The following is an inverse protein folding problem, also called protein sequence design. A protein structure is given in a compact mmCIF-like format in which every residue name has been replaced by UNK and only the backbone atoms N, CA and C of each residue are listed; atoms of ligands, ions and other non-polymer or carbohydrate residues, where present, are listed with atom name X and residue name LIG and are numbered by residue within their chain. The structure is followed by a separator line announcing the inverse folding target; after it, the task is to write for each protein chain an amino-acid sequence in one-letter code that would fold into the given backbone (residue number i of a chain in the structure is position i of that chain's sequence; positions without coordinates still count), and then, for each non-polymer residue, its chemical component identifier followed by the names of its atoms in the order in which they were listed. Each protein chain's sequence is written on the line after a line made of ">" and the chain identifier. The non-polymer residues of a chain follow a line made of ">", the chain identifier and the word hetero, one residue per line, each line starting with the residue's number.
data_IF_820658538482
#
_entry.id   IF_820658538482
#
_cell.length_a   1.000
_cell.length_b   1.000
_cell.length_c   1.000
_cell.angle_alpha   90.00
_cell.angle_beta   90.00
_cell.angle_gamma   90.00
#
_symmetry.space_group_name_H-M   'P 1'
#
loop_
_entity.id
_entity.type
_entity.pdbx_description
1 polymer ?
#
# COMPACT_ATOMS: atom_id res chain seq x y z
N UNK A 1 2.27 12.70 -28.88
CA UNK A 1 1.59 11.87 -27.79
C UNK A 1 1.11 10.73 -28.32
N UNK A 2 1.93 9.30 -27.31
CA UNK A 2 1.52 8.22 -28.02
C UNK A 2 0.54 7.84 -26.45
N UNK A 3 -0.56 6.82 -26.66
CA UNK A 3 -1.56 6.46 -25.78
C UNK A 3 -1.75 5.10 -25.83
N UNK A 4 -1.42 4.21 -25.06
CA UNK A 4 -1.91 2.49 -25.28
C UNK A 4 -1.05 1.96 -26.29
N UNK A 5 0.16 1.93 -26.65
CA UNK A 5 0.73 1.77 -28.03
C UNK A 5 2.19 1.24 -27.78
N UNK A 6 2.97 1.80 -26.40
CA UNK A 6 3.90 1.64 -26.26
C UNK A 6 4.45 0.24 -25.58
N UNK A 7 3.45 -0.29 -25.10
CA UNK A 7 3.40 -1.64 -24.52
C UNK A 7 3.18 -2.94 -25.47
N UNK A 8 2.49 -2.27 -26.19
CA UNK A 8 2.83 -2.40 -27.82
C UNK A 8 3.91 -3.03 -28.69
N UNK A 9 5.07 -2.39 -28.48
CA UNK A 9 6.31 -2.09 -29.07
C UNK A 9 7.27 -3.35 -28.80
N UNK A 10 7.33 -4.29 -29.90
CA UNK A 10 7.87 -5.58 -29.35
C UNK A 10 9.73 -5.29 -29.43
N UNK A 11 10.24 -4.07 -30.05
CA UNK A 11 11.04 -3.08 -29.83
C UNK A 11 11.43 -1.84 -29.60
N UNK A 12 11.31 -1.70 -28.07
CA UNK A 12 10.69 0.09 -27.85
C UNK A 12 12.44 0.80 -27.59
N UNK A 13 13.42 0.12 -27.74
CA UNK A 13 14.29 0.81 -27.92
C UNK A 13 14.79 1.24 -29.34
N UNK A 14 14.57 0.56 -30.28
CA UNK A 14 14.37 0.82 -31.62
C UNK A 14 13.10 1.96 -31.67
N UNK A 15 12.24 1.84 -31.50
CA UNK A 15 11.38 3.08 -31.53
C UNK A 15 12.04 4.32 -30.74
N UNK A 16 12.55 4.42 -29.72
CA UNK A 16 13.02 5.56 -29.21
C UNK A 16 14.06 6.07 -30.07
N UNK A 17 14.94 5.39 -30.52
CA UNK A 17 15.73 5.75 -31.37
C UNK A 17 15.09 5.97 -32.88
N UNK A 18 14.06 6.02 -33.31
CA UNK A 18 13.13 6.44 -34.48
C UNK A 18 12.81 7.72 -33.83
N UNK A 19 11.95 8.09 -32.50
CA UNK A 19 11.77 9.17 -32.32
C UNK A 19 12.97 10.04 -32.24
N UNK A 20 13.86 10.06 -31.64
CA UNK A 20 15.02 10.49 -31.48
C UNK A 20 15.90 11.22 -33.03
N UNK A 21 15.77 11.03 -34.04
CA UNK A 21 16.00 11.17 -35.26
C UNK A 21 14.81 12.20 -35.53
N UNK A 22 13.79 12.14 -35.39
CA UNK A 22 12.66 13.24 -36.11
C UNK A 22 12.20 14.16 -35.23
N UNK A 23 12.44 14.21 -34.35
CA UNK A 23 12.47 15.44 -32.83
C UNK A 23 13.71 16.45 -32.88
N UNK A 24 13.25 17.99 -32.99
CA UNK A 24 14.59 18.91 -32.23
C UNK A 24 14.61 18.59 -31.51
N UNK A 25 16.13 19.19 -31.31
CA UNK A 25 16.86 19.02 -29.86
C UNK A 25 16.01 19.78 -29.29
N UNK A 26 16.02 19.49 -28.09
CA UNK A 26 14.96 19.51 -26.72
C UNK A 26 13.88 19.30 -26.78
N UNK A 27 13.30 18.33 -27.70
CA UNK A 27 11.75 17.90 -28.28
C UNK A 27 11.43 16.86 -27.28
N UNK A 28 9.91 16.76 -26.93
CA UNK A 28 9.33 16.16 -25.79
C UNK A 28 8.61 14.92 -26.06
N UNK A 29 8.60 13.89 -25.69
CA UNK A 29 7.55 12.75 -26.42
C UNK A 29 6.71 13.02 -24.76
N UNK A 30 5.30 12.60 -24.83
CA UNK A 30 4.80 12.32 -24.20
C UNK A 30 3.66 11.32 -23.98
N UNK A 31 3.72 10.26 -23.33
CA UNK A 31 2.86 8.94 -23.01
C UNK A 31 2.10 8.77 -22.10
N UNK A 32 1.14 8.00 -22.49
CA UNK A 32 -0.10 7.55 -21.46
C UNK A 32 0.13 5.99 -21.66
N UNK A 33 0.81 5.57 -20.40
CA UNK A 33 1.13 4.09 -20.54
C UNK A 33 0.41 3.52 -19.19
N UNK A 34 -0.28 2.06 -19.82
CA UNK A 34 -0.99 1.30 -18.13
C UNK A 34 0.16 0.86 -17.44
N UNK A 35 -0.99 1.04 -16.16
CA UNK A 35 0.00 0.73 -14.67
C UNK A 35 -0.78 -0.77 -15.26
N UNK A 36 0.44 -1.60 -14.39
CA UNK A 36 0.30 -3.64 -14.60
C UNK A 36 -1.00 -3.33 -13.43
N UNK A 37 -0.95 -2.98 -12.34
CA UNK A 37 -1.54 -2.63 -11.31
C UNK A 37 -3.07 -2.43 -11.13
N UNK A 38 -3.12 -1.99 -12.61
CA UNK A 38 -4.86 -1.34 -12.35
C UNK A 38 -5.46 -1.84 -14.31
N UNK A 39 -4.40 -3.09 -14.61
CA UNK A 39 -5.25 -3.78 -15.95
C UNK A 39 -4.91 -5.01 -16.17
N UNK A 40 -5.09 -5.92 -17.10
CA UNK A 40 -4.89 -6.95 -17.07
C UNK A 40 -3.58 -7.34 -17.64
N UNK A 41 -2.49 -6.87 -17.54
CA UNK A 41 -1.37 -7.49 -16.92
C UNK A 41 -0.60 -7.10 -15.62
N UNK A 42 -1.88 -7.11 -14.56
CA UNK A 42 -1.70 -7.46 -13.24
C UNK A 42 -0.98 -8.36 -12.51
N UNK A 43 -1.61 -9.98 -13.25
CA UNK A 43 -0.15 -11.14 -12.54
C UNK A 43 1.15 -11.09 -13.05
N UNK A 44 1.48 -10.39 -14.12
CA UNK A 44 2.46 -10.62 -15.33
C UNK A 44 3.49 -9.67 -14.43
N UNK A 45 5.33 -10.09 -14.50
CA UNK A 45 6.03 -9.35 -14.09
C UNK A 45 6.33 -8.23 -14.66
N UNK A 46 7.13 -7.54 -14.34
CA UNK A 46 7.27 -6.09 -15.18
C UNK A 46 8.59 -6.05 -15.70
N UNK A 47 8.54 -6.07 -17.25
CA UNK A 47 9.72 -6.07 -18.17
C UNK A 47 11.23 -5.62 -17.71
N UNK A 48 11.84 -6.53 -17.86
CA UNK A 48 13.47 -6.61 -17.56
C UNK A 48 14.19 -5.60 -18.59
N UNK A 49 15.37 -5.14 -18.28
CA UNK A 49 15.80 -4.39 -19.40
C UNK A 49 16.38 -5.41 -20.68
N UNK A 50 17.01 -6.35 -19.98
CA UNK A 50 17.39 -7.58 -20.53
C UNK A 50 16.68 -8.13 -21.64
N UNK A 51 14.89 -8.35 -21.56
CA UNK A 51 14.19 -7.86 -22.59
C UNK A 51 14.09 -7.44 -23.68
N UNK A 52 14.50 -6.19 -23.28
CA UNK A 52 14.71 -4.99 -24.42
C UNK A 52 15.82 -4.64 -25.10
N UNK A 53 17.15 -5.26 -24.25
CA UNK A 53 18.03 -5.56 -25.01
C UNK A 53 18.44 -6.37 -25.59
N UNK A 54 17.80 -8.15 -25.51
CA UNK A 54 17.62 -8.92 -26.63
C UNK A 54 16.50 -8.50 -27.39
N UNK A 55 15.42 -8.31 -27.36
CA UNK A 55 14.83 -7.44 -28.64
C UNK A 55 15.42 -6.56 -29.72
N UNK A 56 16.11 -5.42 -28.90
CA UNK A 56 17.05 -4.60 -29.51
C UNK A 56 17.74 -5.42 -31.20
N UNK A 57 19.12 -6.37 -30.28
CA UNK A 57 19.78 -6.78 -30.96
C UNK A 57 19.10 -7.56 -31.99
N UNK A 58 18.13 -8.24 -31.93
CA UNK A 58 17.35 -9.32 -32.50
C UNK A 58 16.61 -8.73 -33.71
N UNK A 59 16.67 -7.51 -33.48
CA UNK A 59 16.08 -6.28 -34.21
C UNK A 59 14.73 -6.54 -34.11
N UNK A 60 13.65 -7.43 -33.52
CA UNK A 60 12.27 -7.86 -33.34
C UNK A 60 11.30 -6.98 -34.01
N UNK A 61 10.69 -7.27 -34.82
CA UNK A 61 9.43 -6.63 -35.59
C UNK A 61 7.95 -6.84 -34.89
N UNK A 62 7.65 -8.06 -34.52
CA UNK A 62 6.50 -7.99 -34.11
C UNK A 62 6.29 -8.81 -32.87
N UNK A 63 5.27 -8.96 -31.71
CA UNK A 63 5.69 -9.78 -30.35
C UNK A 63 5.57 -11.25 -30.61
N UNK A 64 6.84 -12.15 -29.91
CA UNK A 64 6.53 -12.89 -30.27
C UNK A 64 5.37 -14.27 -29.27
N UNK A 65 5.64 -15.50 -29.37
CA UNK A 65 4.29 -16.21 -29.28
C UNK A 65 5.05 -16.51 -27.22
N UNK A 66 5.92 -16.05 -26.92
CA UNK A 66 6.04 -15.77 -25.64
C UNK A 66 5.41 -14.72 -24.93
N UNK A 67 5.61 -13.90 -25.73
CA UNK A 67 4.42 -12.16 -24.97
C UNK A 67 3.65 -12.84 -24.98
N UNK A 68 3.04 -13.43 -26.11
CA UNK A 68 1.38 -13.55 -26.01
C UNK A 68 1.03 -14.23 -25.30
N UNK A 69 1.16 -15.29 -24.92
CA UNK A 69 1.02 -16.69 -24.23
C UNK A 69 1.31 -15.94 -22.57
N UNK A 70 2.40 -15.48 -22.26
CA UNK A 70 2.20 -14.63 -21.13
C UNK A 70 0.86 -13.65 -20.92
N UNK A 71 0.43 -13.30 -22.14
CA UNK A 71 -0.41 -12.19 -21.45
C UNK A 71 -1.49 -13.05 -21.67
N UNK A 72 -1.97 -14.08 -22.19
CA UNK A 72 -3.23 -14.10 -22.32
C UNK A 72 -3.41 -15.46 -20.79
N UNK A 73 -2.31 -16.38 -20.32
CA UNK A 73 -1.93 -16.97 -19.07
C UNK A 73 -2.73 -16.36 -17.98
N UNK A 74 -1.68 -14.86 -18.05
CA UNK A 74 -1.95 -14.28 -16.92
C UNK A 74 -2.89 -13.00 -17.32
N UNK A 75 -4.14 -12.95 -17.68
CA UNK A 75 -4.71 -11.99 -17.95
C UNK A 75 -5.78 -11.84 -17.26
N UNK A 76 -5.62 -10.73 -15.77
CA UNK A 76 -6.66 -10.11 -14.75
C UNK A 76 -7.86 -9.90 -14.89
N UNK A 77 -8.43 -10.28 -14.77
CA UNK A 77 -10.22 -10.08 -14.71
C UNK A 77 -10.52 -9.61 -13.38
N UNK A 78 -10.85 -8.10 -13.12
CA UNK A 78 -11.46 -7.76 -11.84
C UNK A 78 -12.81 -8.07 -11.73
N UNK A 79 -13.62 -8.34 -10.80
CA UNK A 79 -14.89 -9.03 -10.70
C UNK A 79 -15.24 -7.50 -9.87
N UNK A 80 -16.40 -7.23 -10.47
CA UNK A 80 -17.07 -6.18 -10.29
C UNK A 80 -18.48 -6.48 -9.66
N UNK A 81 -18.84 -7.78 -9.47
CA UNK A 81 -20.15 -8.47 -9.07
C UNK A 81 -20.62 -8.37 -9.98
N UNK A 82 -21.15 -7.90 -10.77
CA UNK A 82 -21.99 -7.80 -12.24
C UNK A 82 -21.12 -8.30 -13.67
N UNK A 83 -20.15 -8.25 -13.71
CA UNK A 83 -18.93 -8.29 -14.82
C UNK A 83 -17.84 -8.59 -14.73
N UNK A 84 -16.83 -8.79 -15.27
CA UNK A 84 -15.56 -8.99 -15.22
C UNK A 84 -14.57 -7.58 -16.30
N UNK A 85 -13.57 -6.71 -16.05
CA UNK A 85 -12.72 -5.79 -16.41
C UNK A 85 -11.75 -6.10 -16.49
N UNK A 86 -10.91 -5.63 -17.70
CA UNK A 86 -9.46 -6.09 -17.94
C UNK A 86 -8.94 -4.45 -17.67
N UNK A 87 -9.67 -4.09 -16.96
CA UNK A 87 -9.28 -2.46 -16.83
C UNK A 87 -10.07 -1.71 -15.59
N UNK A 88 -9.50 -1.15 -14.55
CA UNK A 88 -10.01 -0.86 -13.04
C UNK A 88 -8.91 0.22 -12.43
N UNK A 89 -9.46 0.67 -11.24
CA UNK A 89 -8.29 1.67 -10.68
C UNK A 89 -7.65 1.05 -9.91
N UNK A 90 -6.75 1.57 -9.44
CA UNK A 90 -5.55 1.03 -8.63
C UNK A 90 -6.12 1.05 -7.10
N UNK A 91 -5.71 -0.29 -6.43
CA UNK A 91 -5.83 -0.71 -5.06
C UNK A 91 -7.16 -1.48 -4.88
N UNK A 92 -7.84 -1.96 -5.75
CA UNK A 92 -8.89 -2.92 -5.72
C UNK A 92 -8.51 -3.74 -5.11
N UNK A 93 -9.56 -4.23 -4.21
CA UNK A 93 -9.16 -5.80 -3.13
C UNK A 93 -8.57 -7.13 -4.27
N UNK A 94 -7.24 -7.03 -4.30
CA UNK A 94 -6.93 -8.67 -5.02
C UNK A 94 -7.43 -9.77 -5.25
N UNK A 95 -8.12 -10.14 -4.19
CA UNK A 95 -8.83 -11.09 -3.94
C UNK A 95 -10.40 -11.64 -4.95
N UNK A 96 -10.68 -10.19 -5.93
CA UNK A 96 -11.22 -9.69 -7.11
C UNK A 96 -10.92 -9.73 -8.27
N UNK A 97 -9.29 -10.04 -8.26
CA UNK A 97 -8.67 -10.21 -9.29
C UNK A 97 -8.23 -11.37 -10.03
N UNK A 98 -8.63 -12.27 -10.74
CA UNK A 98 -8.46 -13.34 -11.32
C UNK A 98 -8.23 -13.46 -12.07
N UNK A 99 -7.21 -14.85 -12.76
CA UNK A 99 -6.75 -15.22 -14.40
C UNK A 99 -7.57 -16.39 -14.52
N UNK A 100 -8.54 -16.38 -15.49
CA UNK A 100 -8.52 -17.41 -16.31
C UNK A 100 -8.25 -18.84 -16.67
N UNK A 101 -8.28 -19.84 -16.46
CA UNK A 101 -7.39 -20.81 -16.55
C UNK A 101 -7.42 -21.36 -18.32
N UNK A 102 -6.58 -20.86 -19.19
CA UNK A 102 -6.25 -21.26 -20.52
C UNK A 102 -5.50 -21.76 -20.85
N UNK A 103 -4.56 -22.67 -19.61
CA UNK A 103 -2.96 -23.18 -19.55
C UNK A 103 -2.95 -24.36 -21.19
N UNK A 104 -4.29 -25.21 -21.55
CA UNK A 104 -3.88 -26.15 -22.26
C UNK A 104 -4.51 -25.64 -24.14
N UNK A 105 -5.35 -24.70 -24.14
CA UNK A 105 -5.56 -24.35 -25.22
C UNK A 105 -4.52 -23.33 -25.39
N UNK A 106 -3.81 -22.34 -24.53
CA UNK A 106 -2.52 -21.25 -24.69
C UNK A 106 -1.35 -22.41 -25.45
N UNK A 107 -0.74 -23.65 -24.80
CA UNK A 107 0.21 -24.18 -25.32
C UNK A 107 0.11 -25.32 -26.42
N UNK A 108 -1.33 -25.63 -27.18
CA UNK A 108 -1.82 -25.66 -28.12
C UNK A 108 -2.03 -24.69 -29.04
N UNK A 109 -2.02 -23.65 -29.13
CA UNK A 109 -1.82 -22.30 -29.48
C UNK A 109 -0.43 -22.00 -29.73
N UNK A 110 0.58 -22.44 -29.20
CA UNK A 110 1.94 -22.18 -28.77
C UNK A 110 2.88 -22.91 -29.71
N UNK A 111 2.22 -24.03 -29.84
CA UNK A 111 2.89 -25.30 -30.04
C UNK A 111 2.25 -25.88 -32.04
N UNK A 112 1.53 -24.93 -32.13
CA UNK A 112 1.03 -24.92 -33.68
C UNK A 112 1.38 -24.34 -34.69
N UNK A 113 2.40 -24.88 -34.98
CA UNK A 113 3.25 -24.63 -36.53
C UNK A 113 2.36 -23.78 -37.46
N UNK A 114 1.01 -23.89 -37.51
CA UNK A 114 0.70 -23.99 -39.09
C UNK A 114 0.58 -21.75 -38.96
N UNK A 115 0.46 -21.43 -37.30
CA UNK A 115 0.47 -20.01 -37.03
C UNK A 115 1.79 -19.55 -37.37
N UNK A 116 2.72 -19.94 -37.86
CA UNK A 116 3.99 -19.12 -37.90
C UNK A 116 3.93 -17.93 -38.82
N UNK A 117 4.66 -17.29 -38.30
CA UNK A 117 4.58 -15.49 -38.67
C UNK A 117 3.46 -14.95 -38.67
N UNK A 118 2.16 -15.83 -38.03
CA UNK A 118 0.72 -14.83 -37.74
C UNK A 118 1.15 -13.33 -36.98
N UNK A 119 0.86 -12.65 -37.17
CA UNK A 119 0.53 -11.45 -35.68
C UNK A 119 0.07 -11.32 -35.05
N UNK A 120 0.27 -11.32 -34.12
CA UNK A 120 -0.39 -11.51 -32.45
C UNK A 120 -0.70 -10.31 -31.45
N UNK A 121 -1.43 -9.41 -31.71
CA UNK A 121 -1.61 -8.02 -30.89
C UNK A 121 -0.97 -8.44 -29.28
N UNK A 122 -0.29 -7.79 -28.57
CA UNK A 122 -0.06 -8.40 -26.83
C UNK A 122 0.88 -6.72 -26.81
N UNK A 123 0.53 -6.92 -25.20
CA UNK A 123 1.56 -6.38 -25.02
C UNK A 123 2.83 -6.72 -24.40
N UNK A 124 3.73 -6.31 -25.24
CA UNK A 124 5.15 -6.83 -25.27
C UNK A 124 5.90 -6.59 -23.86
N UNK A 125 5.44 -5.46 -23.33
CA UNK A 125 5.96 -4.96 -22.58
C UNK A 125 4.77 -4.56 -21.12
N UNK A 126 5.52 -4.58 -19.91
CA UNK A 126 4.36 -4.53 -18.62
C UNK A 126 5.42 -3.40 -17.81
N UNK A 127 4.42 -2.22 -17.01
CA UNK A 127 5.28 -1.65 -16.65
C UNK A 127 4.36 -1.41 -15.10
N UNK A 128 5.42 -0.36 -14.34
CA UNK A 128 4.89 0.53 -12.79
C UNK A 128 5.90 1.45 -13.03
N UNK A 129 5.46 2.71 -12.99
CA UNK A 129 5.83 3.87 -12.88
C UNK A 129 7.34 3.93 -12.43
N UNK A 130 8.01 3.61 -11.44
CA UNK A 130 9.31 3.62 -11.10
C UNK A 130 9.87 2.22 -12.27
N UNK A 131 9.44 1.18 -12.62
CA UNK A 131 9.84 0.16 -13.70
C UNK A 131 10.22 0.93 -14.98
N UNK A 132 9.32 1.68 -15.53
CA UNK A 132 9.35 2.23 -16.28
C UNK A 132 10.45 3.36 -16.33
N UNK A 133 10.74 3.95 -15.38
CA UNK A 133 11.48 4.94 -15.49
C UNK A 133 12.96 4.00 -15.03
N UNK A 134 13.24 3.26 -14.39
CA UNK A 134 14.41 2.54 -14.42
C UNK A 134 14.93 2.02 -16.03
N UNK A 135 14.30 1.63 -16.38
CA UNK A 135 13.92 1.19 -18.13
C UNK A 135 14.67 1.85 -19.41
N UNK A 136 13.75 3.55 -18.62
CA UNK A 136 14.33 4.70 -19.65
C UNK A 136 15.71 4.91 -19.13
N UNK A 137 16.32 4.93 -18.01
CA UNK A 137 17.23 5.74 -18.06
C UNK A 137 18.32 4.51 -18.06
N UNK A 138 18.11 3.03 -17.69
CA UNK A 138 19.38 2.33 -17.51
C UNK A 138 19.54 2.38 -19.55
N UNK A 139 18.30 2.56 -20.26
CA UNK A 139 18.93 2.48 -21.83
C UNK A 139 19.47 4.02 -22.45
N UNK A 140 19.36 5.17 -21.50
CA UNK A 140 20.00 5.99 -21.80
C UNK A 140 21.35 6.06 -21.73
N UNK A 141 21.98 5.46 -19.93
CA UNK A 141 22.47 5.36 -19.68
C UNK A 141 23.76 4.37 -20.19
N UNK A 142 22.97 3.19 -21.06
CA UNK A 142 23.67 2.36 -21.80
C UNK A 142 24.27 3.28 -23.15
N UNK A 143 23.68 4.39 -23.55
CA UNK A 143 24.04 5.05 -24.82
C UNK A 143 22.49 4.11 -26.03
N UNK A 144 21.49 3.44 -25.27
CA UNK A 144 21.14 2.77 -26.60
C UNK A 144 19.84 4.20 -27.54
N UNK A 145 19.21 4.50 -26.11
CA UNK A 145 18.35 5.79 -26.84
C UNK A 145 18.45 7.68 -25.98
N UNK A 146 18.55 8.49 -26.46
CA UNK A 146 18.87 9.59 -26.14
C UNK A 146 17.96 10.13 -25.33
N UNK A 147 16.93 9.22 -24.63
CA UNK A 147 16.02 10.36 -23.39
C UNK A 147 16.10 10.50 -21.98
N UNK A 148 16.09 11.90 -21.75
CA UNK A 148 16.18 12.01 -20.35
C UNK A 148 14.83 12.17 -19.38
N UNK A 149 14.45 11.42 -18.41
CA UNK A 149 13.26 11.57 -17.83
C UNK A 149 13.14 12.62 -17.41
N UNK A 150 11.67 13.46 -17.58
CA UNK A 150 11.81 14.91 -17.04
C UNK A 150 10.65 14.54 -16.04
N UNK A 151 9.71 13.90 -16.36
CA UNK A 151 8.60 13.92 -15.38
C UNK A 151 7.69 12.65 -15.70
N UNK A 152 7.69 11.83 -14.11
CA UNK A 152 6.42 10.86 -14.12
C UNK A 152 5.56 11.23 -13.64
N UNK A 153 4.26 11.49 -13.91
CA UNK A 153 3.06 11.49 -13.11
C UNK A 153 2.16 9.85 -12.87
N UNK A 154 2.48 9.98 -11.30
CA UNK A 154 1.68 8.71 -11.12
C UNK A 154 0.37 9.22 -10.96
N UNK A 155 -0.86 8.30 -11.24
CA UNK A 155 -2.26 8.52 -11.52
C UNK A 155 -2.93 6.97 -10.62
N UNK A 156 -3.97 7.96 -9.78
CA UNK A 156 -4.79 6.16 -9.45
C UNK A 156 -5.89 5.59 -10.58
N UNK A 157 -5.66 5.98 -11.80
CA UNK A 157 -6.30 5.85 -13.15
C UNK A 157 -5.75 4.12 -13.10
N UNK A 158 -5.95 4.16 -14.18
CA UNK A 158 -5.51 2.82 -14.93
C UNK A 158 -4.14 2.93 -15.58
N UNK A 159 -3.56 4.19 -15.96
CA UNK A 159 -2.04 4.53 -16.36
C UNK A 159 -1.12 5.44 -15.84
N UNK A 160 -0.50 6.01 -16.22
CA UNK A 160 0.97 6.71 -15.76
C UNK A 160 0.67 7.50 -16.83
N UNK A 161 1.37 9.23 -16.30
CA UNK A 161 1.65 9.91 -17.74
C UNK A 161 3.48 9.81 -17.73
N UNK A 162 4.29 9.55 -18.84
CA UNK A 162 5.36 10.61 -19.02
C UNK A 162 5.61 11.37 -20.12
N UNK A 163 7.00 12.11 -19.44
CA UNK A 163 7.47 12.83 -20.33
C UNK A 163 9.03 12.37 -20.46
N UNK A 164 9.21 12.43 -21.53
CA UNK A 164 10.96 11.96 -22.44
C UNK A 164 11.20 13.47 -23.12
N UNK A 165 12.40 13.57 -22.30
CA UNK A 165 12.88 14.95 -23.39
C UNK A 165 14.19 14.09 -24.29
N UNK A 166 14.43 14.70 -25.50
CA UNK A 166 15.62 14.12 -25.94
C UNK A 166 16.10 15.65 -25.61
N UNK A 167 17.50 14.58 -25.18
CA UNK A 167 18.51 14.95 -24.52
C UNK A 167 19.98 14.51 -24.86
N UNK A 168 21.44 14.98 -25.32
CA UNK A 168 22.69 14.64 -26.34
C UNK A 168 23.47 14.36 -24.77
N UNK A 169 23.21 15.35 -23.69
CA UNK A 169 24.67 15.77 -23.13
C UNK A 169 25.02 14.15 -22.24
N UNK A 170 26.13 13.70 -21.58
CA UNK A 170 26.47 12.98 -21.24
C UNK A 170 25.89 12.80 -19.90
N UNK A 171 26.18 13.88 -19.13
CA UNK A 171 25.86 14.64 -17.91
C UNK A 171 24.39 14.32 -17.41
N UNK A 172 23.54 14.74 -18.75
CA UNK A 172 21.80 14.21 -18.18
C UNK A 172 21.23 12.14 -18.66
N UNK A 173 22.25 12.30 -19.48
CA UNK A 173 22.07 10.90 -19.75
C UNK A 173 22.85 10.07 -18.31
N UNK A 174 23.83 10.11 -17.72
CA UNK A 174 24.94 9.36 -17.29
C UNK A 174 25.29 10.55 -15.91
N UNK A 175 24.28 10.64 -15.34
CA UNK A 175 24.68 11.56 -14.13
C UNK A 175 25.56 10.53 -13.06
N UNK A 176 26.22 11.85 -12.31
CA UNK A 176 26.73 10.99 -10.84
C UNK A 176 25.65 10.71 -10.13
N UNK A 177 26.11 10.21 -9.69
CA UNK A 177 25.06 9.33 -8.26
C UNK A 177 24.21 7.95 -8.96
N UNK A 178 24.29 7.37 -10.01
CA UNK A 178 23.15 6.78 -10.62
C UNK A 178 23.18 5.35 -10.03
N UNK A 179 24.30 4.89 -9.42
CA UNK A 179 24.08 3.45 -8.38
C UNK A 179 22.88 4.05 -7.53
N UNK A 180 22.95 4.90 -6.62
CA UNK A 180 21.94 5.50 -5.66
C UNK A 180 20.45 5.68 -6.66
N UNK A 181 20.43 6.39 -7.12
CA UNK A 181 19.19 6.48 -8.07
C UNK A 181 18.64 5.28 -8.47
N UNK A 182 19.57 4.28 -9.05
CA UNK A 182 18.81 3.03 -9.44
C UNK A 182 18.65 1.90 -7.82
N UNK A 183 19.51 2.11 -7.34
CA UNK A 183 19.12 1.50 -6.23
C UNK A 183 17.47 2.12 -5.53
N UNK A 184 17.30 3.14 -5.60
CA UNK A 184 16.15 3.52 -5.14
C UNK A 184 15.08 2.94 -6.07
N UNK A 185 14.83 3.20 -6.89
CA UNK A 185 14.24 2.68 -7.74
C UNK A 185 14.00 1.33 -7.81
N UNK A 186 15.01 0.71 -7.68
CA UNK A 186 14.63 -0.94 -7.48
C UNK A 186 14.11 -1.15 -6.63
N UNK A 187 14.00 -0.87 -4.95
CA UNK A 187 13.25 -0.81 -4.11
C UNK A 187 11.67 -0.31 -4.14
N UNK A 188 11.47 0.98 -5.23
CA UNK A 188 9.96 1.34 -5.40
C UNK A 188 9.88 0.49 -6.33
N UNK A 189 10.06 0.12 -7.02
CA UNK A 189 9.41 -1.55 -7.64
C UNK A 189 9.15 -2.67 -7.09
N UNK A 190 9.85 -2.80 -5.95
CA UNK A 190 9.77 -3.85 -5.08
C UNK A 190 8.11 -3.50 -4.53
N UNK A 191 8.37 -2.67 -3.84
CA UNK A 191 7.16 -1.67 -3.23
C UNK A 191 6.00 -1.77 -3.85
N UNK A 192 5.80 -0.86 -5.04
CA UNK A 192 5.03 -1.31 -5.98
C UNK A 192 4.08 -2.82 -6.27
N UNK A 193 4.67 -3.37 -6.42
CA UNK A 193 4.85 -5.07 -6.44
C UNK A 193 3.85 -5.49 -5.56
N UNK A 194 4.21 -4.84 -4.26
CA UNK A 194 3.84 -5.20 -3.31
C UNK A 194 2.26 -5.26 -2.55
N UNK A 195 1.66 -3.71 -3.68
CA UNK A 195 0.69 -3.28 -3.69
C UNK A 195 -1.05 -4.15 -3.88
N UNK A 196 -0.22 -4.89 -5.14
CA UNK A 196 -1.27 -6.12 -5.34
C UNK A 196 -0.85 -7.45 -4.87
N UNK A 197 -0.52 -7.43 -3.43
CA UNK A 197 -0.06 -8.31 -2.60
C UNK A 197 -1.54 -8.46 -1.57
N UNK A 198 -2.29 -9.18 -1.47
CA UNK A 198 -3.43 -9.24 -0.43
C UNK A 198 -2.47 -9.66 0.87
N UNK A 199 -1.89 -9.98 1.45
CA UNK A 199 -1.25 -9.19 2.67
C UNK A 199 -0.66 -8.21 2.88
N UNK A 200 -0.01 -7.45 2.03
CA UNK A 200 0.46 -6.29 1.99
C UNK A 200 -0.51 -5.61 2.51
N UNK A 201 -2.12 -5.36 1.59
CA UNK A 201 -3.09 -4.67 1.81
C UNK A 201 -4.11 -4.57 2.76
N UNK A 202 -3.73 -6.07 3.33
CA UNK A 202 -4.28 -6.00 4.82
C UNK A 202 -3.51 -5.69 5.98
N UNK A 203 -2.14 -5.71 5.56
CA UNK A 203 -0.95 -5.28 6.57
C UNK A 203 -0.99 -3.75 6.54
N UNK A 204 -1.13 -3.08 5.39
CA UNK A 204 -1.23 -1.56 5.28
C UNK A 204 -2.43 -0.53 6.26
N UNK A 205 -3.32 -1.42 6.90
CA UNK A 205 -4.09 -0.88 7.83
C UNK A 205 -3.95 -0.66 9.46
N UNK A 206 -2.29 -1.80 9.82
CA UNK A 206 -2.13 -2.02 10.87
C UNK A 206 -1.72 -1.04 11.74
N UNK A 207 -0.79 0.02 10.73
CA UNK A 207 -0.20 1.46 11.16
C UNK A 207 -1.47 1.89 11.97
N UNK A 208 -2.33 2.48 10.73
CA UNK A 208 -3.26 3.52 11.83
C UNK A 208 -4.74 2.63 12.98
N UNK A 209 -4.48 0.90 12.99
CA UNK A 209 -4.65 0.11 13.89
C UNK A 209 -4.19 0.55 15.09
N UNK A 210 -3.21 0.43 15.11
CA UNK A 210 -1.87 0.34 16.26
C UNK A 210 -2.25 2.08 16.89
N UNK A 211 -2.02 2.97 16.03
CA UNK A 211 -2.40 4.43 16.23
C UNK A 211 -3.33 4.40 17.34
N UNK A 212 -4.63 3.81 16.80
CA UNK A 212 -5.43 3.88 17.61
C UNK A 212 -5.75 3.62 19.28
N UNK A 213 -5.21 2.50 18.91
CA UNK A 213 -5.20 1.74 20.43
C UNK A 213 -4.14 1.90 21.12
N UNK A 214 -3.04 2.89 20.38
CA UNK A 214 -2.29 2.97 21.38
C UNK A 214 -2.81 4.36 22.31
N UNK A 215 -3.52 5.47 21.27
CA UNK A 215 -4.60 6.14 22.11
C UNK A 215 -5.69 5.95 22.64
N UNK A 216 -6.16 4.91 22.64
CA UNK A 216 -7.28 4.43 23.60
C UNK A 216 -6.68 3.65 24.93
N UNK A 217 -5.43 3.16 24.65
CA UNK A 217 -4.64 2.79 25.96
C UNK A 217 -4.09 4.01 26.99
N UNK A 218 -3.60 4.84 26.04
CA UNK A 218 -3.18 6.01 26.65
C UNK A 218 -4.93 6.63 27.74
N UNK A 219 -5.66 7.01 27.38
CA UNK A 219 -7.49 7.32 27.24
C UNK A 219 -7.07 6.51 29.10
N UNK A 220 -7.57 5.32 28.91
CA UNK A 220 -7.33 4.11 29.69
C UNK A 220 -6.63 4.21 31.10
N UNK A 221 -5.54 4.21 30.79
CA UNK A 221 -4.71 4.73 32.04
C UNK A 221 -4.29 6.23 32.76
N UNK A 222 -4.83 7.11 31.95
CA UNK A 222 -5.69 8.11 32.72
C UNK A 222 -6.66 7.87 33.58
N UNK A 223 -7.80 7.40 33.22
CA UNK A 223 -8.87 6.89 34.03
C UNK A 223 -8.42 6.18 34.82
N UNK A 224 -7.76 5.27 34.89
CA UNK A 224 -7.52 4.04 36.07
C UNK A 224 -6.40 5.03 36.93
N UNK A 225 -5.35 6.08 36.86
CA UNK A 225 -4.93 6.82 37.59
C UNK A 225 -5.74 7.78 38.43
N UNK A 226 -7.16 8.32 38.03
CA UNK A 226 -7.38 8.73 38.93
C UNK A 226 -8.86 7.72 39.49
N UNK A 227 -9.00 6.79 39.13
CA UNK A 227 -9.79 5.70 39.99
C UNK A 227 -8.95 5.77 41.05
N UNK A 228 -7.28 5.13 40.74
CA UNK A 228 -6.99 4.92 42.47
C UNK A 228 -6.60 6.10 43.08
N UNK A 229 -6.56 7.42 42.43
CA UNK A 229 -6.26 8.73 43.81
C UNK A 229 -7.72 8.64 44.17
N UNK A 230 -9.25 8.63 43.92
CA UNK A 230 -10.11 8.45 44.32
C UNK A 230 -10.20 7.25 45.31
N UNK A 231 -10.00 6.11 44.72
CA UNK A 231 -9.56 5.32 45.59
C UNK A 231 -9.20 5.16 47.53
N UNK A 232 -7.95 5.77 46.68
CA UNK A 232 -7.09 5.88 48.30
C UNK A 232 -7.24 7.42 48.89
N UNK A 233 -8.27 8.24 48.64
CA UNK A 233 -9.23 9.58 49.28
C UNK A 233 -10.28 8.69 49.93
N UNK A 234 -10.89 7.83 49.43
CA UNK A 234 -12.34 6.90 49.86
C UNK A 234 -11.83 5.90 50.93
N UNK A 235 -10.69 5.39 51.09
CA UNK A 235 -10.19 4.88 52.06
C UNK A 235 -9.89 5.39 53.18
N UNK A 236 -8.77 6.56 53.54
CA UNK A 236 -8.47 7.46 54.09
C UNK A 236 -9.63 8.01 55.03
N UNK A 237 -10.88 8.15 54.03
CA UNK A 237 -11.94 8.41 54.88
C UNK A 237 -12.75 7.48 55.52
N UNK A 238 -12.66 6.15 54.62
CA UNK A 238 -13.14 5.15 55.98
C UNK A 238 -12.85 4.69 57.14
N UNK A 239 -11.48 5.10 56.91
CA UNK A 239 -10.32 5.14 58.22
C UNK A 239 -10.81 5.99 59.49
N UNK A 240 -10.71 7.19 59.48
CA UNK A 240 -11.36 8.38 59.85
C UNK A 240 -12.44 8.27 60.56
N UNK A 241 -13.64 7.64 59.19
CA UNK A 241 -15.15 7.52 60.08
C UNK A 241 -14.92 6.26 61.16
N UNK A 242 -14.60 5.18 60.98
CA UNK A 242 -14.31 4.00 61.68
C UNK A 242 -13.32 4.55 63.19
N UNK A 243 -12.09 5.20 62.84
CA UNK A 243 -11.73 6.04 63.97
C UNK A 243 -13.23 6.85 65.22
N UNK A 244 -13.74 7.70 64.43
CA UNK A 244 -14.73 8.50 64.78
C UNK A 244 -15.44 7.94 65.60
N UNK A 245 -15.98 6.70 64.86
CA UNK A 245 -16.31 5.59 65.47
C UNK A 245 -16.34 4.76 66.51
N UNK A 246 -14.99 4.62 66.88
CA UNK A 246 -14.54 3.98 68.24
C UNK A 246 -14.66 5.01 69.13
N UNK A 247 -13.97 6.27 68.86
CA UNK A 247 -13.82 7.40 69.94
C UNK A 247 -15.76 7.67 70.56
N UNK A 248 -16.54 7.85 69.37
CA UNK A 248 -17.63 8.13 69.76
C UNK A 248 -18.28 6.54 71.02
N UNK A 249 -17.92 5.55 70.28
CA UNK A 249 -18.58 4.16 71.21
C UNK A 249 -17.58 4.08 72.56
N UNK A 250 -16.60 4.71 72.26
CA UNK A 250 -15.95 4.77 74.04
C UNK A 250 -16.56 6.02 74.59
N UNK A 251 -16.62 7.37 74.22
CA UNK A 251 -18.08 8.16 74.93
C UNK A 251 -18.98 7.77 75.34
N UNK A 252 -19.83 7.22 74.50
CA UNK A 252 -21.38 6.69 75.11
C UNK A 252 -21.02 4.94 75.77
N UNK A 253 -20.19 4.79 76.30
CA UNK A 253 -19.63 3.61 76.91
C UNK A 253 -19.29 4.19 78.61
N UNK A 254 -18.70 5.56 78.10
CA UNK A 254 -17.98 6.39 79.34
C UNK A 254 -19.53 7.04 79.96
N UNK A 255 -20.31 7.12 79.71
CA UNK A 255 -21.44 8.06 79.79
C UNK A 255 -22.85 7.32 80.72
N UNK A 256 -22.75 5.98 80.09
CA UNK A 256 -23.38 4.74 80.55
C UNK A 256 -22.87 4.24 81.38
N UNK A 257 -21.73 4.17 81.80
CA UNK A 257 -20.86 3.69 83.28
C UNK A 257 -21.01 5.15 84.51
N UNK A 258 -21.42 6.05 84.29
CA UNK A 258 -21.53 7.18 84.91
C UNK A 258 -22.39 7.07 85.89
N UNK A 259 -22.12 8.09 86.87
CA UNK A 259 -23.25 7.66 88.18
C UNK A 259 -24.53 8.78 87.80
N UNK A 260 -24.67 9.66 87.25
CA UNK A 260 -25.84 10.78 86.47
C UNK A 260 -26.37 9.81 86.11
N UNK A 261 -25.66 8.95 85.04
CA UNK A 261 -26.74 7.63 84.30
C UNK A 261 -27.55 6.89 84.67
N UNK A 262 -26.68 6.50 85.82
CA UNK A 262 -27.06 5.05 86.52
C UNK A 262 -28.39 6.03 87.57
N UNK A 263 -28.10 7.14 87.78
CA UNK A 263 -29.04 8.12 88.91
C UNK A 263 -30.38 8.11 88.15
N UNK A 264 -30.19 8.63 86.75
CA UNK A 264 -31.77 8.48 86.23
C UNK A 264 -32.27 7.84 85.45
N UNK A 265 -32.05 6.63 85.40
CA UNK A 265 -32.87 5.09 84.94
C UNK A 265 -34.00 5.24 84.91
N UNK A 266 -34.27 5.35 86.14
CA UNK A 266 -36.03 4.85 86.13
C UNK A 266 -36.68 5.88 85.42
N UNK A 267 -36.37 7.06 85.29
CA UNK A 267 -37.07 8.28 84.69
C UNK A 267 -36.65 7.90 83.17
N UNK A 268 -35.58 7.53 83.08
CA UNK A 268 -35.28 7.13 81.31
C UNK A 268 -35.97 5.71 81.29
N UNK A 269 -36.39 4.90 81.80
CA UNK A 269 -37.50 3.59 81.55
C UNK A 269 -39.09 4.07 81.52
N UNK A 270 -39.60 5.24 82.82
CA UNK A 270 -41.10 5.86 82.35
C UNK A 270 -41.01 6.43 81.28
N UNK A 271 -39.70 7.37 80.44
CA UNK A 271 -40.43 8.14 78.71
C UNK A 271 -39.82 6.80 78.15
N UNK A 272 -39.57 5.71 78.04
CA UNK A 272 -39.45 5.20 77.08
C UNK A 272 -40.47 3.96 77.15
N UNK A 273 -41.74 4.32 77.90
CA UNK A 273 -42.85 3.68 77.74
C UNK A 273 -43.77 4.16 77.15
N UNK A 274 -43.76 5.45 77.10
CA UNK A 274 -44.91 6.52 76.15
C UNK A 274 -44.40 6.80 74.47
N UNK A 275 -43.02 6.38 74.54
CA UNK A 275 -42.63 6.34 72.91
C UNK A 275 -42.84 4.72 72.45
#
# INVERSE_FOLDING_TARGET
>A
MSSHNFEHLPNPIRFLRGCAKVLRPGGVISMAIPDRRACFDYFRPVTTLSAWIAAFLEDVSRPSRAQYFDMVTCTGLFDTGDSKTISFHRGVEPEKVSAGLRLDESFAEWTDQSRDGEYFDSHCSVFTPSSFELLIRDVAYLGLAPFEVVEIFDSPGVEFYVRLKMNDSKEALRPEGYEEMRNLLLHRILDEAAETSSTYMTARELPGTVASLQERLAAFQKSTAVLEEDLETRRAEVERLAERGRILESDLQAIRASTSWKVTSPLRRMIGKFR
#
